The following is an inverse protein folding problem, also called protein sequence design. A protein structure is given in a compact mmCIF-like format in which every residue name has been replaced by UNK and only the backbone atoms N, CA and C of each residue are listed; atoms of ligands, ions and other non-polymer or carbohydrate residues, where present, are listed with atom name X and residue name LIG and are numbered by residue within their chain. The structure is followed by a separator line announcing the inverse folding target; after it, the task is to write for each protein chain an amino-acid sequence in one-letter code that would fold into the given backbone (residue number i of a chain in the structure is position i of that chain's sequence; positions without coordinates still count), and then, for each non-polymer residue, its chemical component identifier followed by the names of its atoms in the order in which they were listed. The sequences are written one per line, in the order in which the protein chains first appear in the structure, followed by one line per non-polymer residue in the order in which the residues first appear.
data_IF_845797528559
#
_entry.id   IF_845797528559
#
_cell.length_a   1.000
_cell.length_b   1.000
_cell.length_c   1.000
_cell.angle_alpha   90.00
_cell.angle_beta   90.00
_cell.angle_gamma   90.00
#
_symmetry.space_group_name_H-M   'P 1'
#
loop_
_entity.id
_entity.type
_entity.pdbx_description
1 polymer ?
#
# COMPACT_ATOMS: atom_id res chain seq x y z
N UNK A 1 -8.73 6.67 -17.45
CA UNK A 1 -8.30 7.42 -16.55
C UNK A 1 -6.77 6.38 -16.20
N UNK A 2 -5.73 6.32 -16.14
CA UNK A 2 -4.58 5.48 -16.04
C UNK A 2 -4.09 5.64 -14.54
N UNK A 3 -4.36 4.95 -13.79
CA UNK A 3 -3.83 5.22 -12.15
C UNK A 3 -2.50 4.24 -11.92
N UNK A 4 -1.74 5.09 -11.32
CA UNK A 4 -0.44 4.77 -10.72
C UNK A 4 -0.55 4.16 -9.86
N UNK A 5 0.44 3.19 -9.42
CA UNK A 5 0.34 2.34 -8.34
C UNK A 5 1.73 1.99 -7.60
N UNK A 6 1.95 2.31 -6.20
CA UNK A 6 3.10 2.05 -5.61
C UNK A 6 3.06 0.70 -5.02
N UNK A 7 3.59 0.03 -5.23
CA UNK A 7 3.42 -1.68 -3.86
C UNK A 7 4.92 -1.53 -3.23
N UNK A 8 4.70 -1.83 -1.78
CA UNK A 8 5.66 -1.34 -1.23
C UNK A 8 5.53 -2.79 -0.05
N UNK A 9 7.04 -4.10 -0.17
CA UNK A 9 6.74 -4.76 0.46
C UNK A 9 7.71 -5.88 0.57
N UNK A 10 9.01 -6.22 1.35
CA UNK A 10 9.91 -6.57 1.41
C UNK A 10 9.73 -8.37 0.87
N UNK A 11 8.86 -8.79 0.04
CA UNK A 11 8.67 -10.06 0.29
C UNK A 11 8.06 -9.72 -1.75
N UNK A 12 9.33 -9.77 -2.68
CA UNK A 12 8.81 -9.89 -4.10
C UNK A 12 8.33 -10.87 -4.25
N UNK A 13 7.97 -12.51 -3.39
CA UNK A 13 6.39 -12.95 -3.90
C UNK A 13 5.34 -12.46 -3.87
N UNK A 14 5.27 -11.63 -2.69
CA UNK A 14 4.02 -10.42 -2.31
C UNK A 14 4.01 -9.57 -3.21
N UNK A 15 4.52 -8.93 -3.89
CA UNK A 15 4.79 -7.87 -4.41
C UNK A 15 4.11 -8.16 -6.19
N UNK A 16 4.91 -9.62 -6.24
CA UNK A 16 4.24 -9.94 -7.67
C UNK A 16 2.73 -10.67 -7.44
N UNK A 17 2.23 -11.01 -6.31
CA UNK A 17 0.73 -11.39 -6.32
C UNK A 17 0.03 -9.99 -6.14
N UNK A 18 0.57 -9.31 -5.61
CA UNK A 18 -0.31 -7.82 -5.57
C UNK A 18 -0.20 -7.12 -7.07
N UNK A 19 0.66 -7.46 -8.06
CA UNK A 19 0.65 -7.18 -9.30
C UNK A 19 0.19 -7.41 -9.83
N UNK A 20 -0.09 -8.74 -10.07
CA UNK A 20 -0.73 -9.84 -10.72
C UNK A 20 -2.13 -9.40 -10.45
N UNK A 21 -2.49 -9.35 -9.46
CA UNK A 21 -4.48 -8.74 -9.12
C UNK A 21 -4.69 -7.77 -9.88
N UNK A 22 -3.19 -6.39 -9.39
CA UNK A 22 -3.65 -5.60 -10.28
C UNK A 22 -3.87 -5.28 -11.63
N UNK A 23 -3.12 -5.90 -11.85
CA UNK A 23 -3.28 -6.21 -13.83
C UNK A 23 -4.17 -6.93 -14.66
N UNK A 24 -4.46 -7.70 -13.60
CA UNK A 24 -5.67 -8.43 -13.76
C UNK A 24 -7.49 -7.33 -14.22
N UNK A 25 -7.20 -6.48 -12.90
CA UNK A 25 -7.72 -5.73 -13.44
C UNK A 25 -7.77 -4.44 -13.86
N UNK A 26 -6.87 -4.30 -14.27
CA UNK A 26 -6.81 -3.38 -16.09
C UNK A 26 -5.23 -2.14 -15.68
N UNK A 27 -4.87 -2.28 -14.51
CA UNK A 27 -3.53 -1.68 -14.11
C UNK A 27 -2.47 -1.97 -14.16
N UNK A 28 -1.64 -1.12 -15.37
CA UNK A 28 -0.35 -1.59 -15.92
C UNK A 28 0.71 -0.80 -14.93
N UNK A 29 0.38 0.66 -15.02
CA UNK A 29 1.60 1.18 -13.99
C UNK A 29 1.61 1.05 -12.51
N UNK A 30 2.88 0.50 -12.50
CA UNK A 30 2.45 0.04 -11.06
C UNK A 30 4.46 0.05 -10.91
N UNK A 31 4.96 0.52 -9.56
CA UNK A 31 6.49 0.91 -9.77
C UNK A 31 6.58 -0.25 -7.77
N UNK A 32 7.16 -0.53 -7.50
CA UNK A 32 7.78 -1.30 -6.45
C UNK A 32 8.60 -0.56 -5.74
N UNK A 33 8.65 -0.82 -4.59
CA UNK A 33 9.56 -0.71 -3.23
C UNK A 33 9.98 -1.80 -2.29
N UNK A 34 10.98 -1.82 -1.58
CA UNK A 34 11.05 -3.09 -0.86
C UNK A 34 10.73 -2.94 0.89
N UNK A 35 11.01 -2.05 0.74
CA UNK A 35 10.65 -1.00 2.12
C UNK A 35 10.15 -0.07 2.14
N UNK A 36 9.66 0.80 3.13
CA UNK A 36 9.11 2.10 3.54
C UNK A 36 9.78 3.03 3.13
N UNK A 37 11.36 2.88 3.22
CA UNK A 37 12.58 4.12 2.51
C UNK A 37 12.23 4.06 1.37
N UNK A 38 12.59 2.95 0.48
CA UNK A 38 12.98 2.99 -0.75
C UNK A 38 11.16 3.50 -1.25
N UNK A 39 10.33 2.98 -0.60
CA UNK A 39 8.89 3.57 -1.02
C UNK A 39 8.92 5.65 -0.84
N UNK A 40 9.75 5.83 -0.20
CA UNK A 40 9.49 7.44 -0.20
C UNK A 40 10.59 8.09 -1.07
N UNK A 41 11.61 7.17 -1.94
CA UNK A 41 12.52 7.95 -2.80
C UNK A 41 11.73 7.47 -4.10
N UNK A 42 11.21 6.10 -4.15
CA UNK A 42 10.13 6.52 -5.23
C UNK A 42 8.80 7.92 -5.54
N UNK A 43 8.14 7.62 -4.68
CA UNK A 43 6.92 8.70 -4.59
C UNK A 43 8.33 10.33 -5.00
N UNK A 44 9.30 10.62 -4.47
CA UNK A 44 10.11 11.47 -5.11
C UNK A 44 10.45 11.30 -6.21
N UNK A 45 10.74 10.25 -7.25
CA UNK A 45 10.86 9.92 -8.04
C UNK A 45 9.96 10.27 -9.15
N UNK A 46 9.02 9.63 -9.04
CA UNK A 46 7.20 10.02 -9.81
C UNK A 46 6.18 10.03 -8.71
N UNK A 47 4.99 10.45 -10.22
CA UNK A 47 3.42 10.91 -9.38
C UNK A 47 3.22 9.22 -8.55
N UNK A 48 2.19 9.16 -7.88
CA UNK A 48 1.47 8.03 -7.48
C UNK A 48 0.13 8.23 -7.02
N UNK A 49 -0.68 7.56 -7.19
CA UNK A 49 -2.17 7.55 -7.14
C UNK A 49 -2.55 7.36 -6.09
N UNK A 50 -2.17 5.73 -5.76
CA UNK A 50 -2.43 4.48 -5.04
C UNK A 50 -1.61 4.11 -4.13
N UNK A 51 -1.17 4.04 -3.11
CA UNK A 51 -0.19 2.97 -2.60
C UNK A 51 -0.93 1.75 -1.85
N UNK A 52 0.17 0.93 -2.02
CA UNK A 52 -0.52 -0.96 -1.29
C UNK A 52 1.34 -0.98 -0.35
N UNK A 53 0.67 -1.25 0.69
CA UNK A 53 2.25 -1.39 1.63
C UNK A 53 1.75 -2.46 2.20
N UNK A 54 3.04 -2.93 2.53
CA UNK A 54 2.67 -4.31 3.91
C UNK A 54 3.54 -3.45 5.18
N UNK A 55 3.15 -3.85 6.62
CA UNK A 55 3.28 -3.40 7.79
C UNK A 55 4.74 -3.70 8.11
N UNK A 56 5.54 -4.70 8.51
CA UNK A 56 6.52 -5.42 8.60
C UNK A 56 7.29 -5.66 7.67
N UNK A 57 8.28 -4.56 7.17
CA UNK A 57 9.57 -3.86 6.58
C UNK A 57 10.68 -3.57 7.33
N UNK A 58 11.58 -4.00 6.84
CA UNK A 58 12.94 -3.61 7.83
C UNK A 58 13.07 -2.39 6.87
N UNK A 59 14.03 -1.59 8.24
CA UNK A 59 14.82 0.00 7.94
C UNK A 59 13.13 0.84 8.08
N UNK A 60 12.52 0.36 7.24
CA UNK A 60 10.95 1.47 8.10
C UNK A 60 9.71 0.76 7.81
N UNK A 61 9.02 0.59 8.70
CA UNK A 61 7.71 -0.04 8.69
C UNK A 61 6.68 0.46 7.75
N UNK A 62 5.68 -0.14 7.40
CA UNK A 62 4.58 0.35 6.92
C UNK A 62 3.99 1.67 7.95
N UNK A 63 3.60 1.39 9.05
CA UNK A 63 3.18 2.14 9.43
C UNK A 63 4.15 3.80 9.97
N UNK A 64 5.61 3.55 9.88
CA UNK A 64 6.73 4.62 9.76
C UNK A 64 6.22 5.29 8.43
N UNK A 65 6.04 4.65 7.64
CA UNK A 65 6.15 4.91 5.82
C UNK A 65 4.56 6.28 5.99
N UNK A 66 3.39 5.15 6.60
CA UNK A 66 2.41 5.81 6.09
C UNK A 66 2.40 7.33 7.08
N UNK A 67 2.84 7.58 8.37
CA UNK A 67 3.61 8.31 8.97
C UNK A 67 3.93 9.62 8.32
N UNK A 68 5.10 9.46 7.56
CA UNK A 68 5.54 10.06 6.46
C UNK A 68 4.97 10.81 5.29
N UNK A 69 4.10 9.93 4.97
CA UNK A 69 3.37 10.11 3.59
C UNK A 69 2.17 11.41 3.93
N UNK A 70 1.81 11.08 5.05
CA UNK A 70 0.52 11.68 5.66
C UNK A 70 1.33 13.06 6.14
N UNK A 71 2.51 13.36 6.37
CA UNK A 71 2.94 14.58 7.04
C UNK A 71 3.61 15.51 5.95
N UNK A 72 4.09 14.70 4.89
CA UNK A 72 4.46 15.94 3.61
C UNK A 72 2.99 16.03 2.45
N UNK A 73 3.07 17.66 2.52
CA UNK A 73 1.96 18.20 1.87
C UNK A 73 1.71 17.41 0.41
N UNK A 74 2.71 16.93 -0.21
CA UNK A 74 2.64 16.50 -1.93
C UNK A 74 1.84 15.34 -1.61
N UNK A 75 2.11 14.47 -0.21
CA UNK A 75 1.27 13.17 -0.68
C UNK A 75 0.39 12.74 0.51
N UNK A 76 -0.15 13.84 0.91
CA UNK A 76 -1.09 13.33 2.75
C UNK A 76 -2.46 13.06 2.21
N UNK A 77 -2.35 13.16 0.52
CA UNK A 77 -4.10 12.68 0.29
C UNK A 77 -3.90 11.41 -0.66
N UNK A 78 -2.64 11.04 -0.86
CA UNK A 78 -2.76 9.50 -1.39
C UNK A 78 -3.35 8.36 -0.87
N UNK A 79 -4.48 7.97 -1.44
CA UNK A 79 -4.89 6.21 -0.80
C UNK A 79 -3.87 5.67 -0.10
N UNK A 80 -3.75 4.52 0.98
CA UNK A 80 -3.01 3.72 1.10
C UNK A 80 -3.66 2.96 1.64
N UNK A 81 -3.80 1.21 0.66
CA UNK A 81 -4.10 -0.22 1.13
C UNK A 81 -2.96 -0.81 1.67
N UNK A 82 -3.30 -1.04 3.03
CA UNK A 82 -1.99 -1.69 4.41
C UNK A 82 -2.72 -3.26 3.96
N UNK A 83 -1.14 -4.32 3.39
CA UNK A 83 -1.43 -5.33 3.54
C UNK A 83 -0.81 -6.28 4.95
N UNK A 84 -1.56 -6.73 5.86
CA UNK A 84 -0.74 -6.92 6.87
C UNK A 84 -0.85 -8.67 7.20
N UNK A 85 -0.40 -8.95 8.15
CA UNK A 85 -0.88 -10.33 9.27
C UNK A 85 -1.11 -9.24 10.43
N UNK A 86 -1.34 -8.27 10.81
CA UNK A 86 -1.43 -7.66 12.34
C UNK A 86 -2.65 -7.07 12.30
N UNK A 87 -3.84 -8.06 12.66
CA UNK A 87 -5.32 -8.58 12.82
C UNK A 87 -5.95 -8.17 13.69
N UNK A 88 -5.34 -7.98 15.07
CA UNK A 88 -5.49 -7.30 15.92
C UNK A 88 -6.04 -5.94 16.10
N UNK A 89 -7.18 -5.88 17.04
CA UNK A 89 -7.93 -4.63 16.95
C UNK A 89 -7.07 -3.08 17.58
N UNK A 90 -5.95 -3.47 18.49
CA UNK A 90 -5.06 -2.12 18.67
C UNK A 90 -4.14 -2.23 17.32
N UNK A 91 -3.88 -2.37 16.65
CA UNK A 91 -2.91 -2.90 15.55
C UNK A 91 -4.07 -1.84 14.25
N UNK A 92 -4.95 -2.63 13.92
CA UNK A 92 -5.92 -1.73 13.14
C UNK A 92 -6.38 -0.37 13.76
N UNK A 93 -6.65 -0.47 15.02
CA UNK A 93 -6.53 1.16 15.10
C UNK A 93 -5.35 2.10 15.29
N UNK A 94 -4.31 1.66 15.45
CA UNK A 94 -2.89 2.39 15.19
C UNK A 94 -2.86 2.46 13.52
N UNK A 95 -3.03 1.43 12.82
CA UNK A 95 -3.09 1.69 11.33
C UNK A 95 -3.87 3.06 10.57
N UNK A 96 -4.89 2.87 11.42
CA UNK A 96 -5.88 3.93 11.22
C UNK A 96 -5.94 5.06 11.58
N UNK A 97 -4.86 5.44 12.50
CA UNK A 97 -4.42 6.34 13.49
C UNK A 97 -3.37 7.30 12.13
N UNK A 98 -2.56 6.12 12.15
CA UNK A 98 -1.79 6.73 11.34
C UNK A 98 -1.95 7.06 9.86
N UNK A 99 -3.21 6.81 9.53
CA UNK A 99 -3.73 7.35 8.49
C UNK A 99 -3.67 6.37 7.19
N UNK A 100 -3.95 5.29 7.08
CA UNK A 100 -4.55 4.44 5.68
C UNK A 100 -5.87 4.80 5.57
N UNK A 101 -6.10 3.88 4.12
CA UNK A 101 -7.41 4.37 3.73
C UNK A 101 -8.10 2.66 4.02
N UNK A 102 -7.66 1.51 3.87
CA UNK A 102 -8.25 0.33 3.84
C UNK A 102 -7.10 -0.56 4.76
N UNK A 103 -7.28 -1.73 4.37
CA UNK A 103 -6.44 -2.88 5.10
C UNK A 103 -6.87 -4.30 4.61
N UNK A 104 -6.04 -5.17 4.54
CA UNK A 104 -6.78 -6.77 3.82
C UNK A 104 -5.37 -7.24 4.85
N UNK A 105 -6.01 -8.40 5.25
CA UNK A 105 -4.92 -8.99 6.24
C UNK A 105 -4.75 -10.63 5.51
N UNK A 106 -3.66 -10.63 5.60
CA UNK A 106 -2.90 -12.08 5.30
C UNK A 106 -2.89 -13.57 6.10
N UNK A 107 -3.59 -14.22 5.99
CA UNK A 107 -3.53 -14.60 4.32
C UNK A 107 -4.62 -14.09 3.65
N UNK A 108 -4.81 -13.86 2.00
CA UNK A 108 -6.05 -13.19 1.52
C UNK A 108 -6.31 -13.79 0.62
N UNK A 109 -7.17 -14.58 0.20
CA UNK A 109 -7.56 -14.30 -1.45
C UNK A 109 -7.75 -13.63 -2.25
N UNK A 110 -7.60 -14.09 -3.77
CA UNK A 110 -7.27 -12.79 -4.69
C UNK A 110 -8.74 -12.06 -4.61
N UNK A 111 -10.02 -12.52 -4.90
CA UNK A 111 -11.38 -11.81 -4.54
C UNK A 111 -11.02 -10.88 -3.57
N UNK A 112 -10.84 -11.27 -2.10
CA UNK A 112 -10.67 -10.20 -1.24
C UNK A 112 -9.88 -8.89 -1.49
N UNK A 113 -8.23 -9.19 -2.07
CA UNK A 113 -7.62 -8.20 -2.29
C UNK A 113 -8.26 -7.42 -3.31
N UNK A 114 -8.78 -8.13 -4.35
CA UNK A 114 -9.15 -7.10 -5.49
C UNK A 114 -10.50 -6.43 -5.18
N UNK A 115 -11.32 -7.09 -4.19
CA UNK A 115 -12.50 -6.24 -3.00
C UNK A 115 -11.91 -5.17 -2.70
N UNK A 116 -10.37 -4.70 -1.90
CA UNK A 116 -10.32 -4.14 -0.93
C UNK A 116 -9.46 -2.89 -1.84
N UNK A 117 -9.22 -3.14 -3.37
CA UNK A 117 -8.52 -2.50 -4.04
C UNK A 117 -9.22 -1.57 -4.32
N UNK A 118 -10.37 -2.14 -5.62
CA UNK A 118 -11.61 -1.66 -5.51
C UNK A 118 -12.57 -0.65 -4.57
N UNK A 119 -12.72 -0.84 -3.03
CA UNK A 119 -13.00 0.11 -2.73
C UNK A 119 -12.12 1.10 -2.05
N UNK A 120 -10.86 1.06 -2.08
CA UNK A 120 -9.79 2.43 -2.40
C UNK A 120 -10.08 3.20 -3.60
N UNK A 121 -10.36 2.77 -4.57
CA UNK A 121 -10.32 3.61 -5.83
C UNK A 121 -11.96 4.17 -5.90
N UNK A 122 -12.74 3.46 -5.35
CA UNK A 122 -13.70 3.96 -4.89
C UNK A 122 -14.25 5.46 -4.75
N UNK A 123 -13.29 6.03 -3.64
CA UNK A 123 -13.53 7.26 -3.20
C UNK A 123 -12.89 8.36 -3.61
#
# INVERSE_FOLDING_TARGET
MRMRFLVVDDSSTMRRIIINTLNKLGHKDITEASNGREGVERLAAADVDVIITDWNMPEMSGIEFVRAIRAHDKYKSIPVLMVTTNAAQNDIVEAVKAGISNYVVKPFTPDVLKEKIEAVLAK
#
